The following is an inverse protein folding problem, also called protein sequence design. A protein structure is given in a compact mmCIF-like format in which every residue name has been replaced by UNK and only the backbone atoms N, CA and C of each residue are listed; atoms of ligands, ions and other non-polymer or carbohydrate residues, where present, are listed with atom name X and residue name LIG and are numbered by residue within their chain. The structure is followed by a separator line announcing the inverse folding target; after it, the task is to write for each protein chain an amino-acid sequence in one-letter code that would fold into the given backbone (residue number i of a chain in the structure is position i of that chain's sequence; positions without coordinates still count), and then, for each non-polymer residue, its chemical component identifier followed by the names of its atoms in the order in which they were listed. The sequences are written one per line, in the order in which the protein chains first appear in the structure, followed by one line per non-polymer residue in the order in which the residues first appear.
data_IF_370550172378
#
_entry.id   IF_370550172378
#
_cell.length_a   1.000
_cell.length_b   1.000
_cell.length_c   1.000
_cell.angle_alpha   90.00
_cell.angle_beta   90.00
_cell.angle_gamma   90.00
#
_symmetry.space_group_name_H-M   'P 1'
#
loop_
_entity.id
_entity.type
_entity.pdbx_description
1 polymer ?
#
# COMPACT_ATOMS: atom_id res chain seq x y z
N UNK A 1 0.06 11.65 -63.73
CA UNK A 1 -0.72 11.91 -62.05
C UNK A 1 -1.67 13.01 -61.90
N UNK A 2 -2.73 13.05 -61.60
CA UNK A 2 -3.69 14.07 -61.24
C UNK A 2 -3.43 14.89 -60.23
N UNK A 3 -3.18 16.57 -60.36
CA UNK A 3 -3.08 17.18 -59.28
C UNK A 3 -3.89 17.01 -58.29
N UNK A 4 -4.50 16.71 -56.93
CA UNK A 4 -5.12 17.12 -55.98
C UNK A 4 -5.27 18.71 -55.80
N UNK A 5 -6.27 19.08 -56.07
CA UNK A 5 -6.61 20.04 -55.72
C UNK A 5 -6.10 21.04 -54.41
N UNK A 6 -5.89 21.94 -54.38
CA UNK A 6 -5.55 22.74 -53.01
C UNK A 6 -6.55 22.27 -51.65
N UNK A 7 -7.47 22.24 -52.51
CA UNK A 7 -9.39 21.89 -51.54
C UNK A 7 -8.99 20.48 -50.89
N UNK A 8 -8.62 19.98 -51.59
CA UNK A 8 -8.54 18.55 -51.19
C UNK A 8 -7.27 17.88 -50.74
N UNK A 9 -6.11 18.81 -50.15
CA UNK A 9 -5.17 18.40 -49.30
C UNK A 9 -5.48 18.89 -47.87
N UNK A 10 -6.14 20.78 -48.44
CA UNK A 10 -6.83 21.26 -46.91
C UNK A 10 -8.01 20.49 -46.45
N UNK A 11 -8.58 20.20 -47.08
CA UNK A 11 -9.76 18.99 -46.30
C UNK A 11 -8.94 17.92 -45.42
N UNK A 12 -8.07 17.19 -46.45
CA UNK A 12 -7.31 15.39 -45.75
C UNK A 12 -6.54 16.20 -44.69
N UNK A 13 -6.14 17.72 -44.13
CA UNK A 13 -4.93 17.64 -43.34
C UNK A 13 -6.05 18.62 -42.51
N UNK A 14 -7.03 19.13 -42.35
CA UNK A 14 -8.39 19.48 -41.61
C UNK A 14 -8.75 17.91 -40.82
N UNK A 15 -9.48 17.18 -41.68
CA UNK A 15 -10.02 15.54 -41.19
C UNK A 15 -8.52 14.97 -40.36
N UNK A 16 -7.37 14.62 -41.02
CA UNK A 16 -5.86 13.93 -40.31
C UNK A 16 -6.13 14.66 -38.70
N UNK A 17 -5.96 16.67 -38.62
CA UNK A 17 -6.05 17.12 -37.39
C UNK A 17 -7.50 16.94 -36.32
N UNK A 18 -8.12 17.04 -37.08
CA UNK A 18 -9.46 16.36 -36.35
C UNK A 18 -9.82 14.93 -35.39
N UNK A 19 -8.92 13.60 -36.46
CA UNK A 19 -8.63 12.97 -36.04
C UNK A 19 -7.38 12.56 -34.77
N UNK A 20 -6.41 13.81 -34.76
CA UNK A 20 -5.80 13.82 -33.74
C UNK A 20 -5.94 14.35 -32.41
N UNK A 21 -7.02 15.97 -32.81
CA UNK A 21 -7.82 16.38 -31.82
C UNK A 21 -8.79 15.47 -30.59
N UNK A 22 -9.38 14.26 -31.53
CA UNK A 22 -9.72 13.25 -30.77
C UNK A 22 -9.64 12.40 -30.64
N UNK A 23 -7.81 12.42 -30.36
CA UNK A 23 -6.82 11.34 -30.42
C UNK A 23 -5.71 11.12 -29.01
N UNK A 24 -6.39 12.07 -28.32
CA UNK A 24 -5.20 11.54 -26.76
C UNK A 24 -6.46 10.79 -26.02
N UNK A 25 -6.90 9.44 -26.05
CA UNK A 25 -7.40 9.00 -24.97
C UNK A 25 -6.67 8.96 -23.71
N UNK A 26 -7.79 9.38 -23.04
CA UNK A 26 -7.26 9.21 -21.17
C UNK A 26 -7.17 7.92 -20.81
N UNK A 27 -6.04 7.71 -20.43
CA UNK A 27 -6.07 6.59 -19.56
C UNK A 27 -5.71 6.70 -18.14
N UNK A 28 -6.48 5.62 -17.81
CA UNK A 28 -7.28 5.13 -16.52
C UNK A 28 -5.94 4.38 -15.60
N UNK A 29 -5.72 4.40 -14.47
CA UNK A 29 -4.88 3.54 -13.70
C UNK A 29 -5.63 3.31 -12.44
N UNK A 30 -5.63 1.98 -12.43
CA UNK A 30 -6.22 1.42 -11.06
C UNK A 30 -5.37 0.75 -10.10
N UNK A 31 -4.70 0.86 -9.08
CA UNK A 31 -4.21 0.70 -8.59
C UNK A 31 -4.63 -0.49 -7.39
N UNK A 32 -4.49 -2.04 -7.29
CA UNK A 32 -4.95 -2.58 -6.17
C UNK A 32 -3.88 -3.45 -5.17
N UNK A 33 -3.90 -3.06 -4.18
CA UNK A 33 -3.44 -3.69 -3.17
C UNK A 33 -4.15 -4.86 -2.17
N UNK A 34 -3.73 -5.77 -2.35
CA UNK A 34 -3.82 -7.19 -2.03
C UNK A 34 -3.09 -7.45 -0.34
N UNK A 35 -3.67 -6.90 0.78
CA UNK A 35 -2.67 -7.24 1.70
C UNK A 35 -1.79 -8.19 2.37
N UNK A 36 -0.61 -8.33 2.53
CA UNK A 36 -0.06 -9.71 2.69
C UNK A 36 -0.31 -10.72 1.67
N UNK A 37 -0.82 -10.10 0.56
CA UNK A 37 -0.34 -11.33 -0.79
C UNK A 37 0.86 -11.50 -1.29
N UNK A 38 1.18 -12.76 -0.23
CA UNK A 38 2.65 -13.22 -0.68
C UNK A 38 2.83 -13.34 -1.85
N UNK A 39 3.93 -13.47 -2.43
CA UNK A 39 4.59 -13.77 -4.18
C UNK A 39 4.41 -14.65 -4.39
N UNK A 40 3.93 -15.89 -3.79
CA UNK A 40 4.19 -17.41 -4.25
C UNK A 40 2.45 -18.01 -3.95
N UNK A 41 1.77 -17.16 -3.72
CA UNK A 41 0.13 -17.11 -3.82
C UNK A 41 -0.17 -17.61 -4.99
N UNK A 42 -0.29 -16.83 -6.09
CA UNK A 42 -0.58 -17.13 -7.18
C UNK A 42 -0.35 -18.48 -7.76
N UNK A 43 1.20 -18.72 -7.85
CA UNK A 43 1.15 -20.51 -7.99
C UNK A 43 0.46 -21.50 -7.51
N UNK A 44 -0.47 -21.17 -6.56
CA UNK A 44 -1.25 -22.17 -5.90
C UNK A 44 -2.48 -22.91 -7.08
N UNK A 45 -2.53 -21.91 -8.08
CA UNK A 45 -4.07 -22.80 -9.38
C UNK A 45 -4.58 -22.24 -8.85
N UNK A 46 -4.98 -20.99 -8.08
CA UNK A 46 -6.55 -20.67 -7.39
C UNK A 46 -6.94 -19.15 -8.41
N UNK A 47 -5.88 -18.42 -9.04
CA UNK A 47 -5.69 -17.37 -9.63
C UNK A 47 -5.85 -17.05 -11.16
N UNK A 48 -7.14 -17.29 -11.69
CA UNK A 48 -7.18 -17.39 -12.95
C UNK A 48 -7.33 -16.47 -13.84
N UNK A 49 -7.81 -15.14 -13.03
CA UNK A 49 -7.58 -13.54 -13.48
C UNK A 49 -6.39 -13.04 -12.99
N UNK A 50 -5.78 -13.47 -12.05
CA UNK A 50 -4.28 -12.91 -12.30
C UNK A 50 -3.25 -13.94 -12.85
N UNK A 51 -4.00 -15.18 -13.36
CA UNK A 51 -2.80 -15.88 -14.30
C UNK A 51 -2.99 -14.62 -15.71
N UNK A 52 -4.10 -14.37 -16.27
CA UNK A 52 -5.15 -13.72 -17.28
C UNK A 52 -3.69 -12.74 -17.23
N UNK A 53 -3.57 -11.75 -16.38
CA UNK A 53 -2.73 -10.77 -16.48
C UNK A 53 -1.60 -11.03 -16.53
N UNK A 54 -1.06 -12.14 -15.84
CA UNK A 54 0.40 -12.71 -16.02
C UNK A 54 0.83 -13.06 -17.53
N UNK A 55 -0.01 -14.11 -17.97
CA UNK A 55 -0.09 -14.10 -20.03
C UNK A 55 0.16 -13.23 -20.56
N UNK A 56 -0.94 -11.90 -20.33
CA UNK A 56 -1.34 -11.00 -21.24
C UNK A 56 -0.86 -9.48 -20.75
N UNK A 57 0.01 -9.26 -19.93
CA UNK A 57 0.33 -8.00 -18.99
C UNK A 57 1.92 -8.41 -18.75
N UNK A 58 2.15 -7.90 -17.92
CA UNK A 58 3.92 -7.61 -17.21
C UNK A 58 3.68 -7.93 -16.05
N UNK A 59 4.64 -9.09 -15.39
CA UNK A 59 4.87 -9.21 -14.20
C UNK A 59 6.08 -9.49 -13.80
N UNK A 60 6.36 -9.25 -12.17
CA UNK A 60 7.45 -9.38 -11.58
C UNK A 60 7.61 -10.62 -11.07
N UNK A 61 8.84 -11.20 -10.56
CA UNK A 61 8.84 -12.21 -9.45
C UNK A 61 8.52 -12.19 -8.03
N UNK A 62 8.89 -11.17 -7.50
CA UNK A 62 8.28 -10.32 -6.84
C UNK A 62 8.73 -9.06 -6.18
N UNK A 63 7.89 -8.60 -5.37
CA UNK A 63 8.12 -6.96 -4.79
C UNK A 63 8.73 -7.20 -3.67
N UNK A 64 9.53 -6.13 -3.76
CA UNK A 64 10.18 -6.03 -1.91
C UNK A 64 10.19 -5.00 -1.61
N UNK A 65 9.23 -5.36 -0.28
CA UNK A 65 9.15 -4.79 0.76
C UNK A 65 10.13 -3.78 1.28
N UNK A 66 9.41 -2.32 1.96
CA UNK A 66 10.53 -1.43 2.93
C UNK A 66 10.91 -2.53 4.04
N UNK A 67 11.62 -2.40 4.98
CA UNK A 67 11.81 -2.45 6.33
C UNK A 67 10.94 -1.23 7.30
N UNK A 68 10.04 -1.84 8.00
CA UNK A 68 9.62 -3.07 8.04
C UNK A 68 8.28 -3.50 7.44
N UNK A 69 8.34 -4.68 7.01
CA UNK A 69 7.34 -5.67 6.02
C UNK A 69 5.77 -5.37 6.96
N UNK A 70 5.38 -4.16 6.84
CA UNK A 70 4.29 -3.74 7.60
C UNK A 70 3.19 -2.73 7.25
N UNK A 71 2.07 -2.94 7.15
CA UNK A 71 1.17 -2.49 6.19
C UNK A 71 1.29 -0.87 5.92
N UNK A 72 0.96 -0.18 7.25
CA UNK A 72 1.19 1.38 6.65
C UNK A 72 2.44 2.02 6.42
N UNK A 73 3.86 1.22 6.33
CA UNK A 73 4.95 1.87 6.49
C UNK A 73 4.92 1.41 4.89
N UNK A 74 4.81 0.13 4.18
CA UNK A 74 4.82 0.00 3.03
C UNK A 74 3.61 0.55 2.20
N UNK A 75 2.39 0.72 2.34
CA UNK A 75 1.77 1.39 1.40
C UNK A 75 2.00 2.59 1.13
N UNK A 76 2.08 2.97 2.19
CA UNK A 76 2.59 4.54 2.28
C UNK A 76 3.95 4.89 1.40
N UNK A 77 5.01 4.20 1.37
CA UNK A 77 5.79 3.71 0.40
C UNK A 77 5.84 3.81 -0.79
N UNK A 78 5.06 2.76 -1.34
CA UNK A 78 3.96 2.60 -2.43
C UNK A 78 3.41 4.35 -2.91
N UNK A 79 2.98 4.74 -1.80
CA UNK A 79 2.30 6.11 -1.99
C UNK A 79 3.37 7.32 -2.55
N UNK A 80 4.43 6.70 -1.98
CA UNK A 80 5.13 8.33 -1.98
C UNK A 80 6.80 8.11 -2.75
N UNK A 81 7.27 6.57 -3.04
CA UNK A 81 8.29 6.58 -3.62
C UNK A 81 9.33 6.54 -1.98
N UNK A 82 9.45 6.87 -1.45
CA UNK A 82 10.18 6.94 -0.24
C UNK A 82 10.14 6.03 0.77
N UNK A 83 11.51 6.07 1.79
CA UNK A 83 12.19 4.75 2.20
C UNK A 83 11.09 5.17 3.89
N UNK A 84 10.23 4.30 4.73
CA UNK A 84 9.57 4.21 5.90
C UNK A 84 10.52 5.68 6.74
N UNK A 85 11.93 5.64 6.93
CA UNK A 85 12.38 6.66 7.93
C UNK A 85 12.37 8.15 7.16
N UNK A 86 11.82 8.25 5.92
CA UNK A 86 11.99 9.43 4.85
C UNK A 86 10.30 9.75 5.01
N UNK A 87 9.43 9.05 4.85
CA UNK A 87 8.15 9.53 5.17
C UNK A 87 7.38 9.17 6.18
N UNK A 88 7.93 8.98 7.08
CA UNK A 88 7.19 9.32 8.79
C UNK A 88 7.02 7.81 9.45
N UNK A 89 5.87 7.50 8.41
CA UNK A 89 5.35 6.38 8.66
C UNK A 89 6.40 5.10 8.88
N UNK A 90 7.16 5.35 10.27
CA UNK A 90 8.44 3.71 10.17
C UNK A 90 7.18 2.47 10.75
N UNK A 91 5.91 2.43 11.38
CA UNK A 91 5.67 1.74 11.96
C UNK A 91 4.05 1.65 11.70
N UNK A 92 3.84 0.26 12.25
CA UNK A 92 1.97 0.37 12.52
C UNK A 92 1.44 0.82 13.79
N UNK A 93 2.58 0.94 14.73
CA UNK A 93 2.64 1.74 15.83
C UNK A 93 3.72 2.10 16.46
N UNK A 94 4.13 3.40 16.94
CA UNK A 94 5.63 4.16 17.16
C UNK A 94 5.12 5.03 18.16
N UNK A 95 5.95 6.16 18.79
CA UNK A 95 5.97 7.01 19.97
C UNK A 95 6.72 7.94 19.49
N UNK A 96 6.40 9.10 19.73
CA UNK A 96 6.97 10.29 19.60
C UNK A 96 7.82 11.13 20.25
N UNK A 97 9.10 10.67 20.30
CA UNK A 97 10.80 10.73 21.34
C UNK A 97 10.31 12.13 22.14
N UNK A 98 9.69 13.27 21.42
CA UNK A 98 9.90 14.81 22.06
C UNK A 98 8.66 15.03 22.64
N UNK A 99 7.50 14.17 22.62
CA UNK A 99 6.27 15.12 23.02
C UNK A 99 5.69 13.85 24.11
N UNK A 100 6.09 12.25 23.51
CA UNK A 100 5.33 11.44 23.72
C UNK A 100 4.15 10.68 23.58
N UNK A 101 3.39 11.87 22.05
CA UNK A 101 2.40 11.39 21.91
C UNK A 101 2.81 9.90 20.69
N UNK A 102 1.70 9.25 20.67
CA UNK A 102 1.61 7.49 20.54
C UNK A 102 1.13 7.74 18.49
N UNK A 103 1.46 7.39 18.05
CA UNK A 103 1.03 6.82 16.68
C UNK A 103 0.40 5.42 16.57
N UNK A 104 -0.42 4.78 15.84
CA UNK A 104 -1.26 3.51 15.61
C UNK A 104 -2.44 3.88 14.92
N UNK A 105 -2.47 3.02 13.89
CA UNK A 105 -3.09 2.44 12.85
C UNK A 105 -5.19 2.12 13.50
N UNK A 106 -4.26 1.46 14.85
CA UNK A 106 -6.12 1.99 15.41
C UNK A 106 -6.63 3.00 16.11
N UNK A 107 -6.28 4.06 16.07
CA UNK A 107 -6.37 5.35 16.51
C UNK A 107 -6.79 5.97 15.31
N UNK A 108 -7.76 6.87 15.19
CA UNK A 108 -8.05 7.35 13.89
C UNK A 108 -7.77 8.77 14.22
N UNK A 109 -7.71 8.92 15.37
CA UNK A 109 -7.14 10.95 15.34
C UNK A 109 -6.06 10.82 15.07
N UNK A 110 -4.90 9.95 15.73
CA UNK A 110 -3.47 9.53 15.18
C UNK A 110 -3.17 9.00 13.47
N UNK A 111 -3.66 8.57 13.03
CA UNK A 111 -3.85 7.63 12.17
C UNK A 111 -4.34 8.86 10.62
N UNK A 112 -5.01 9.71 11.26
CA UNK A 112 -5.94 10.86 10.02
C UNK A 112 -4.86 12.24 10.27
N UNK A 113 -3.99 11.97 11.29
CA UNK A 113 -3.35 13.26 11.35
C UNK A 113 -2.10 13.17 10.48
N UNK A 114 -2.44 14.58 9.64
CA UNK A 114 -0.78 15.04 8.89
C UNK A 114 0.15 14.87 9.22
N UNK A 115 0.52 15.65 10.37
CA UNK A 115 1.23 15.31 11.37
C UNK A 115 2.40 14.54 11.06
N UNK A 116 2.15 13.37 10.83
CA UNK A 116 3.11 12.39 11.06
C UNK A 116 3.40 12.24 9.66
N UNK A 117 2.95 12.23 8.52
CA UNK A 117 2.91 12.09 7.28
C UNK A 117 3.68 13.07 6.61
N UNK A 118 5.39 12.83 5.50
CA UNK A 118 6.03 13.57 4.97
C UNK A 118 5.82 13.09 4.27
N UNK A 119 6.97 13.58 3.03
CA UNK A 119 6.63 13.43 1.54
C UNK A 119 5.13 13.77 0.77
N UNK A 120 5.18 13.26 -0.29
CA UNK A 120 4.02 13.96 -0.70
C UNK A 120 3.51 12.87 -1.79
N UNK A 121 2.46 12.07 -0.98
CA UNK A 121 1.80 10.82 -1.51
C UNK A 121 1.27 11.32 -3.41
N UNK A 122 1.31 9.86 -4.27
CA UNK A 122 0.89 9.92 -5.93
C UNK A 122 -0.05 10.90 -6.23
N UNK A 123 -1.14 10.79 -5.18
CA UNK A 123 -2.67 11.53 -5.29
C UNK A 123 -2.45 13.11 -5.24
N UNK A 124 -1.41 13.86 -4.45
CA UNK A 124 -1.32 14.85 -4.00
C UNK A 124 -0.48 15.11 -5.74
N UNK A 125 0.56 14.64 -6.17
CA UNK A 125 1.23 14.95 -7.22
C UNK A 125 0.29 15.32 -8.72
N UNK A 126 -0.79 14.00 -8.54
CA UNK A 126 -1.71 14.17 -9.52
C UNK A 126 -2.83 15.49 -10.00
N UNK A 127 -3.24 15.98 -8.22
CA UNK A 127 -4.16 16.94 -7.95
C UNK A 127 -3.47 18.35 -8.37
N UNK A 128 -2.21 18.34 -8.22
CA UNK A 128 -1.75 19.40 -8.69
C UNK A 128 -1.04 19.48 -10.47
N UNK A 129 -1.39 18.26 -11.28
CA UNK A 129 -1.31 17.87 -12.30
C UNK A 129 -2.30 18.18 -13.12
N UNK A 130 -3.46 18.31 -12.20
CA UNK A 130 -4.81 18.31 -12.83
C UNK A 130 -5.36 17.05 -13.55
N UNK A 131 -4.66 16.14 -12.89
CA UNK A 131 -5.16 14.71 -12.61
C UNK A 131 -5.95 14.40 -11.26
N UNK A 132 -7.23 14.21 -11.43
CA UNK A 132 -8.61 13.39 -10.49
C UNK A 132 -8.08 12.40 -10.03
N UNK A 133 -8.07 11.72 -8.59
CA UNK A 133 -7.55 11.10 -8.18
C UNK A 133 -8.84 10.49 -7.06
N UNK A 134 -8.71 9.16 -7.14
CA UNK A 134 -9.61 8.43 -5.94
C UNK A 134 -9.14 7.53 -4.97
N UNK A 135 -9.30 7.55 -3.87
CA UNK A 135 -9.17 6.26 -3.04
C UNK A 135 -10.47 5.23 -2.06
N UNK A 136 -10.26 4.42 -2.53
CA UNK A 136 -10.90 3.07 -1.57
C UNK A 136 -10.06 2.80 -0.57
N UNK A 137 -9.79 3.65 0.37
CA UNK A 137 -9.19 2.66 1.64
C UNK A 137 -7.71 2.71 1.45
N UNK A 138 -6.98 3.61 0.95
CA UNK A 138 -5.41 3.18 0.49
C UNK A 138 -4.83 3.85 1.76
N UNK A 139 -3.55 3.57 3.04
CA UNK A 139 -3.57 4.27 3.47
C UNK A 139 -3.08 5.41 3.43
N UNK A 140 -3.67 6.33 4.65
CA UNK A 140 -2.90 8.11 4.06
C UNK A 140 -3.82 8.50 3.07
N UNK A 141 -4.77 8.25 2.49
CA UNK A 141 -5.47 8.86 1.65
C UNK A 141 -6.71 9.76 2.57
N UNK A 142 -6.95 9.52 4.07
CA UNK A 142 -7.99 10.01 4.67
C UNK A 142 -7.48 11.32 5.44
N UNK A 143 -6.51 12.06 5.30
CA UNK A 143 -5.58 12.58 6.56
C UNK A 143 -6.44 13.70 6.62
N UNK A 144 -6.57 14.53 7.91
CA UNK A 144 -7.08 15.30 8.12
C UNK A 144 -7.28 16.63 7.32
N UNK A 145 -6.22 17.20 6.57
CA UNK A 145 -5.88 18.48 5.75
C UNK A 145 -6.72 17.72 4.49
N UNK A 146 -7.39 18.68 3.63
CA UNK A 146 -7.89 18.21 2.57
C UNK A 146 -7.28 18.28 0.76
N UNK A 147 -5.76 19.24 1.01
CA UNK A 147 -5.32 19.32 -0.26
C UNK A 147 -4.45 17.87 -0.37
N UNK A 148 -3.99 17.16 1.01
CA UNK A 148 -2.60 15.99 0.95
C UNK A 148 -4.17 14.72 0.99
N UNK A 149 -5.82 14.82 0.44
CA UNK A 149 -6.64 13.97 0.35
C UNK A 149 -6.30 13.40 -1.38
N UNK A 150 -7.03 12.50 -2.10
CA UNK A 150 -7.59 12.25 -3.49
C UNK A 150 -8.25 13.26 -3.25
N UNK A 151 -9.03 12.94 -4.59
CA UNK A 151 -10.44 14.20 -5.22
C UNK A 151 -11.88 13.35 -4.60
N UNK A 152 -11.79 12.33 -4.47
CA UNK A 152 -12.54 11.38 -4.00
C UNK A 152 -12.05 10.12 -3.09
N UNK A 153 -12.80 10.13 -1.51
CA UNK A 153 -11.99 9.40 -0.94
C UNK A 153 -13.13 8.64 0.14
N UNK A 154 -13.14 7.10 0.36
CA UNK A 154 -13.83 6.94 1.27
C UNK A 154 -12.89 6.32 2.49
N UNK A 155 -13.79 6.95 3.99
CA UNK A 155 -13.04 6.50 5.22
C UNK A 155 -12.98 5.32 4.86
N UNK A 156 -11.84 4.53 6.36
CA UNK A 156 -11.83 3.22 6.33
C UNK A 156 -13.07 2.38 7.42
N UNK A 157 -13.70 1.85 6.85
CA UNK A 157 -15.11 0.84 7.30
C UNK A 157 -14.24 -0.70 7.60
N UNK A 158 -13.60 -1.21 8.18
CA UNK A 158 -13.41 -2.59 7.98
C UNK A 158 -14.35 -3.67 7.43
N UNK A 159 -15.37 -3.51 8.09
CA UNK A 159 -16.34 -4.24 7.63
C UNK A 159 -17.25 -4.31 6.43
N UNK A 160 -16.74 -2.88 5.86
CA UNK A 160 -17.55 -2.44 4.22
C UNK A 160 -16.89 -4.12 3.09
N UNK A 161 -18.14 -4.77 2.63
CA UNK A 161 -17.85 -5.97 1.75
C UNK A 161 -16.67 -5.63 0.78
N UNK A 162 -15.91 -6.67 0.20
CA UNK A 162 -15.26 -6.21 -0.70
C UNK A 162 -16.05 -5.81 -2.19
N UNK A 163 -17.35 -6.75 -2.60
CA UNK A 163 -18.11 -5.83 -3.44
C UNK A 163 -17.96 -4.47 -3.81
N UNK A 164 -18.40 -3.86 -2.43
CA UNK A 164 -19.17 -2.38 -2.69
C UNK A 164 -17.59 -1.87 -2.66
N UNK A 165 -16.49 -2.24 -2.26
CA UNK A 165 -14.67 -1.45 -3.13
C UNK A 165 -14.83 -1.53 -4.51
N UNK A 166 -15.01 -2.85 -5.04
CA UNK A 166 -15.44 -2.86 -6.42
C UNK A 166 -16.33 -1.89 -7.30
N UNK A 167 -17.48 -2.22 -6.74
CA UNK A 167 -18.91 -1.41 -7.51
C UNK A 167 -18.19 -0.01 -7.13
N UNK A 168 -17.36 0.66 -5.84
CA UNK A 168 -17.11 2.12 -6.35
C UNK A 168 -16.43 2.30 -7.08
N UNK A 169 -15.33 1.56 -7.23
CA UNK A 169 -14.14 1.80 -8.47
C UNK A 169 -15.07 2.16 -9.48
N UNK A 170 -15.50 1.14 -10.09
CA UNK A 170 -16.70 1.01 -11.60
C UNK A 170 -17.69 2.06 -11.54
N UNK A 171 -18.01 2.75 -10.30
CA UNK A 171 -19.19 3.85 -10.45
C UNK A 171 -18.36 5.19 -10.37
N UNK A 172 -16.76 5.34 -9.97
CA UNK A 172 -15.94 6.64 -10.58
C UNK A 172 -16.01 6.61 -11.66
N UNK A 173 -15.78 5.30 -12.46
CA UNK A 173 -14.88 5.26 -14.39
C UNK A 173 -16.57 5.46 -14.59
N UNK A 174 -17.77 5.75 -14.42
CA UNK A 174 -18.86 5.83 -14.79
C UNK A 174 -19.19 7.46 -15.04
N UNK A 175 -18.44 8.48 -14.21
CA UNK A 175 -18.29 9.84 -13.73
C UNK A 175 -18.54 10.12 -15.44
N UNK A 176 -19.36 11.42 -15.48
CA UNK A 176 -18.85 12.45 -16.61
C UNK A 176 -17.29 12.90 -16.53
N UNK A 177 -16.39 12.64 -17.73
CA UNK A 177 -14.94 12.69 -18.29
C UNK A 177 -14.70 14.01 -18.04
N UNK A 178 -15.05 15.19 -17.19
CA UNK A 178 -14.75 16.36 -16.63
C UNK A 178 -14.29 15.60 -14.95
N UNK A 179 -15.15 14.60 -14.09
CA UNK A 179 -14.81 14.60 -13.13
C UNK A 179 -14.72 13.04 -12.84
N UNK A 180 -14.32 11.96 -14.14
CA UNK A 180 -13.99 11.17 -13.39
C UNK A 180 -11.92 10.95 -13.01
N UNK A 181 -11.99 10.53 -12.44
CA UNK A 181 -10.77 9.88 -11.85
C UNK A 181 -10.07 9.32 -13.03
N UNK A 182 -9.04 9.66 -12.86
CA UNK A 182 -7.72 9.42 -13.43
C UNK A 182 -6.61 8.41 -12.79
N UNK A 183 -6.58 8.29 -11.66
CA UNK A 183 -5.91 7.56 -10.79
C UNK A 183 -6.82 6.68 -9.78
N UNK A 184 -7.12 5.64 -9.32
CA UNK A 184 -8.34 5.13 -8.55
C UNK A 184 -7.20 3.89 -7.68
N UNK A 185 -6.83 4.33 -6.37
CA UNK A 185 -6.26 3.30 -5.86
C UNK A 185 -7.50 2.64 -4.59
N UNK A 186 -7.36 1.16 -4.42
CA UNK A 186 -8.24 0.35 -3.62
C UNK A 186 -7.06 -0.45 -2.81
N UNK A 187 -8.21 -0.96 -2.04
CA UNK A 187 -6.85 -1.99 -0.97
C UNK A 187 -8.15 -2.87 -0.63
N UNK A 188 -8.12 -4.02 0.02
CA UNK A 188 -8.16 -5.43 0.14
C UNK A 188 -6.99 -5.99 1.38
N UNK A 189 -8.09 -6.96 2.64
CA UNK A 189 -7.18 -7.13 3.69
C UNK A 189 -7.45 -8.66 3.82
N UNK A 190 -8.17 -9.31 2.97
CA UNK A 190 -8.49 -10.84 2.95
C UNK A 190 -7.08 -12.00 3.72
N UNK A 191 -6.25 -11.83 2.59
CA UNK A 191 -5.16 -12.43 2.42
C UNK A 191 -4.19 -12.04 3.70
N UNK A 192 -4.26 -10.93 4.39
CA UNK A 192 -3.55 -10.38 5.64
C UNK A 192 -4.29 -10.92 6.83
N UNK A 193 -5.65 -11.24 6.80
CA UNK A 193 -6.32 -11.39 7.70
C UNK A 193 -6.38 -12.81 8.00
N UNK A 194 -6.84 -13.48 6.79
CA UNK A 194 -7.04 -15.38 6.64
C UNK A 194 -5.53 -15.83 7.14
N UNK A 195 -4.15 -14.95 6.96
CA UNK A 195 -2.66 -15.06 6.82
C UNK A 195 -2.61 -15.11 8.53
N UNK A 196 -3.10 -13.96 9.16
CA UNK A 196 -3.08 -13.96 10.70
C UNK A 196 -3.57 -14.57 11.66
N UNK A 197 -4.66 -15.14 11.19
CA UNK A 197 -5.78 -16.25 12.04
C UNK A 197 -5.64 -17.78 11.78
N UNK A 198 -5.08 -18.12 10.55
CA UNK A 198 -4.82 -19.41 10.10
C UNK A 198 -3.37 -19.92 9.43
N UNK A 199 -2.65 -18.87 9.65
CA UNK A 199 -1.17 -19.23 8.42
C UNK A 199 -1.46 -19.38 7.44
N UNK A 200 0.02 -18.91 6.71
CA UNK A 200 -0.51 -18.39 5.34
C UNK A 200 -0.34 -19.73 4.45
N UNK A 201 -0.57 -21.23 5.03
CA UNK A 201 -0.25 -21.70 4.15
C UNK A 201 -1.67 -23.05 4.70
N UNK A 202 -2.75 -22.39 4.87
CA UNK A 202 -4.14 -22.92 5.28
C UNK A 202 -5.11 -22.65 3.92
N UNK A 203 -5.86 -23.56 4.39
CA UNK A 203 -7.31 -23.66 3.24
C UNK A 203 -8.16 -22.09 3.43
N UNK A 204 -8.12 -21.49 4.65
CA UNK A 204 -8.61 -20.06 4.77
C UNK A 204 -8.16 -19.22 4.02
N UNK A 205 -6.83 -19.02 4.22
CA UNK A 205 -5.78 -18.09 2.73
C UNK A 205 -6.50 -18.29 1.09
N UNK A 206 -6.21 -20.12 0.86
CA UNK A 206 -6.89 -20.64 -0.39
C UNK A 206 -7.94 -19.97 -0.73
N UNK A 207 -8.77 -19.71 0.32
CA UNK A 207 -10.21 -19.40 -0.10
C UNK A 207 -10.21 -17.68 -0.31
N UNK A 208 -9.24 -16.98 0.47
CA UNK A 208 -9.12 -15.16 0.49
C UNK A 208 -8.47 -15.34 -0.56
N UNK A 209 -7.49 -15.95 -1.62
CA UNK A 209 -6.98 -16.04 -2.42
C UNK A 209 -7.94 -16.05 -3.75
N UNK A 210 -8.53 -16.79 -4.10
CA UNK A 210 -9.61 -17.57 -4.98
C UNK A 210 -10.57 -15.96 -5.16
N UNK A 211 -11.32 -15.64 -3.64
CA UNK A 211 -12.18 -14.43 -3.39
C UNK A 211 -11.47 -13.31 -4.07
N UNK A 212 -10.48 -12.72 -3.70
CA UNK A 212 -9.26 -11.47 -4.33
C UNK A 212 -9.60 -11.82 -5.65
N UNK A 213 -8.90 -12.83 -6.18
CA UNK A 213 -8.86 -13.10 -7.75
C UNK A 213 -10.74 -13.07 -8.52
N UNK A 214 -11.29 -13.19 -8.03
CA UNK A 214 -12.70 -13.18 -8.26
C UNK A 214 -13.09 -11.95 -8.76
N UNK A 215 -12.50 -10.74 -7.43
CA UNK A 215 -12.40 -9.53 -7.70
C UNK A 215 -12.34 -8.92 -8.85
N UNK A 216 -10.90 -9.41 -9.15
CA UNK A 216 -10.23 -9.47 -10.44
C UNK A 216 -10.93 -9.12 -11.76
N UNK A 217 -11.46 -10.28 -11.65
CA UNK A 217 -12.78 -10.70 -12.79
C UNK A 217 -13.60 -9.46 -12.82
N UNK A 218 -13.96 -9.02 -11.67
CA UNK A 218 -15.34 -8.33 -11.47
C UNK A 218 -15.08 -6.92 -11.89
N UNK A 219 -13.24 -6.19 -12.27
CA UNK A 219 -12.86 -5.39 -12.44
C UNK A 219 -12.74 -5.31 -14.02
N UNK A 220 -12.16 -6.75 -14.95
CA UNK A 220 -12.26 -6.79 -15.81
C UNK A 220 -13.72 -6.88 -16.82
N UNK A 221 -14.51 -7.20 -16.23
CA UNK A 221 -15.51 -7.48 -16.85
C UNK A 221 -16.49 -5.98 -16.67
N UNK A 222 -16.48 -5.57 -15.20
CA UNK A 222 -17.12 -3.99 -15.47
C UNK A 222 -16.01 -2.86 -16.69
N UNK A 223 -14.58 -2.80 -17.02
CA UNK A 223 -14.05 -2.29 -17.60
C UNK A 223 -14.63 -2.70 -18.94
N UNK A 224 -14.48 -4.30 -19.52
CA UNK A 224 -15.54 -4.53 -20.92
C UNK A 224 -16.69 -3.77 -21.12
N UNK A 225 -17.72 -3.52 -19.85
CA UNK A 225 -18.80 -2.94 -20.14
C UNK A 225 -18.81 -1.81 -20.30
N UNK A 226 -17.57 -1.13 -19.65
CA UNK A 226 -17.75 0.61 -20.17
C UNK A 226 -16.74 0.93 -21.41
N UNK A 227 -16.17 -0.56 -22.18
CA UNK A 227 -15.31 -0.34 -23.45
C UNK A 227 -13.91 0.81 -23.06
N UNK A 228 -13.47 0.45 -21.50
CA UNK A 228 -12.08 1.00 -21.05
C UNK A 228 -10.72 -0.12 -21.01
N UNK A 229 -11.10 -1.26 -21.35
CA UNK A 229 -10.57 -2.09 -20.93
C UNK A 229 -8.80 -1.56 -21.96
N UNK A 230 -8.83 -1.01 -22.83
CA UNK A 230 -7.72 -0.74 -24.06
C UNK A 230 -7.79 0.65 -23.18
N UNK A 231 -7.67 1.20 -22.87
CA UNK A 231 -7.22 2.73 -22.12
C UNK A 231 -7.35 2.57 -20.47
N UNK A 232 -7.21 1.84 -19.78
CA UNK A 232 -7.14 1.33 -18.72
C UNK A 232 -5.90 0.49 -17.95
N UNK A 233 -4.63 1.18 -17.42
CA UNK A 233 -3.34 0.18 -16.65
C UNK A 233 -4.55 -0.16 -15.55
N UNK A 234 -4.20 -1.53 -15.03
CA UNK A 234 -4.49 -2.48 -14.08
C UNK A 234 -3.69 -2.75 -13.42
N UNK A 235 -2.54 -2.01 -11.90
CA UNK A 235 -1.77 -2.86 -11.61
C UNK A 235 -2.07 -3.91 -10.26
N UNK A 236 -1.96 -5.01 -9.58
CA UNK A 236 -2.32 -5.70 -8.87
C UNK A 236 -0.84 -5.86 -8.33
N UNK A 237 -1.10 -5.25 -6.63
CA UNK A 237 0.20 -5.63 -5.84
C UNK A 237 0.27 -6.05 -4.44
N UNK A 238 1.22 -5.89 -3.40
CA UNK A 238 0.80 -6.45 -2.16
C UNK A 238 1.83 -5.43 -1.78
N UNK A 239 1.80 -5.31 -0.12
CA UNK A 239 2.69 -4.43 0.44
C UNK A 239 3.71 -4.98 1.50
N UNK A 240 3.57 -7.08 1.82
CA UNK A 240 4.47 -7.35 2.36
C UNK A 240 3.90 -8.74 2.08
N UNK A 241 4.83 -9.96 2.49
CA UNK A 241 4.01 -11.15 2.95
C UNK A 241 3.64 -11.44 3.95
N UNK A 242 3.86 -12.63 4.05
CA UNK A 242 2.95 -13.61 5.27
C UNK A 242 4.05 -14.67 5.83
N UNK A 243 4.70 -14.77 6.83
CA UNK A 243 5.24 -16.40 7.41
C UNK A 243 4.32 -16.94 8.58
N UNK A 244 4.52 -18.18 8.82
CA UNK A 244 4.28 -18.75 10.53
C UNK A 244 4.86 -19.01 11.71
N UNK A 245 3.89 -18.69 12.54
CA UNK A 245 4.20 -18.58 13.50
C UNK A 245 4.25 -19.68 14.69
N UNK A 246 5.45 -19.83 15.70
CA UNK A 246 5.03 -20.76 16.26
C UNK A 246 4.87 -20.18 18.00
N UNK A 247 4.30 -21.10 18.87
CA UNK A 247 4.31 -20.69 20.28
C UNK A 247 5.68 -20.88 20.48
N UNK A 248 6.28 -22.13 19.93
CA UNK A 248 7.70 -22.74 20.58
C UNK A 248 9.03 -21.78 19.85
N UNK A 249 8.19 -20.27 19.44
CA UNK A 249 9.30 -19.92 18.66
C UNK A 249 8.67 -17.61 19.02
N UNK A 250 8.57 -18.14 20.51
CA UNK A 250 8.09 -16.91 21.12
C UNK A 250 8.98 -16.37 22.40
N UNK A 251 10.00 -15.18 21.75
CA UNK A 251 10.99 -14.33 22.88
C UNK A 251 9.96 -13.33 23.62
N UNK A 252 9.99 -13.69 24.88
CA UNK A 252 9.38 -13.34 25.80
C UNK A 252 10.04 -12.24 26.66
N UNK A 253 9.85 -11.09 25.93
CA UNK A 253 11.01 -9.22 26.07
C UNK A 253 10.50 -9.02 27.14
N UNK A 254 9.15 -9.22 28.52
CA UNK A 254 9.19 -8.93 29.78
C UNK A 254 9.70 -9.81 30.39
N UNK A 255 9.78 -11.30 30.42
CA UNK A 255 10.77 -11.95 31.04
C UNK A 255 11.91 -11.80 31.01
N UNK A 256 12.58 -11.39 30.03
CA UNK A 256 14.34 -10.98 29.55
C UNK A 256 14.55 -9.94 30.25
N UNK A 257 13.35 -8.91 30.49
CA UNK A 257 13.97 -7.53 31.13
C UNK A 257 13.46 -7.71 32.36
N UNK A 258 13.01 -8.34 32.93
CA UNK A 258 12.25 -8.51 34.37
C UNK A 258 12.92 -7.61 35.08
N UNK A 259 12.09 -6.51 36.10
CA UNK A 259 13.24 -5.51 36.91
C UNK A 259 13.27 -4.35 36.43
N UNK A 260 13.60 -4.11 35.12
CA UNK A 260 13.64 -2.79 34.51
C UNK A 260 12.39 -2.33 33.94
N UNK A 261 12.02 -1.10 34.49
CA UNK A 261 10.57 -0.19 33.29
C UNK A 261 11.29 0.22 32.12
N UNK A 262 10.67 -0.07 31.20
CA UNK A 262 10.39 0.26 29.91
C UNK A 262 9.18 0.35 29.16
N UNK A 263 8.88 0.97 28.53
CA UNK A 263 7.60 0.68 27.36
C UNK A 263 8.28 0.39 26.02
N UNK A 264 7.27 -0.23 25.49
CA UNK A 264 7.54 -0.93 24.03
C UNK A 264 6.67 -0.71 22.63
N UNK A 265 6.73 -0.43 21.65
CA UNK A 265 5.77 -0.62 20.57
C UNK A 265 6.23 -1.82 19.47
N UNK A 266 5.18 -1.36 18.65
CA UNK A 266 4.96 -2.43 17.46
C UNK A 266 5.90 -4.06 18.14
N UNK A 267 4.70 -4.98 18.44
CA UNK A 267 5.12 -6.09 18.92
C UNK A 267 4.99 -7.27 17.76
N UNK A 268 6.16 -7.95 18.05
CA UNK A 268 6.26 -8.83 16.99
C UNK A 268 7.38 -9.28 16.19
N UNK A 269 7.26 -9.03 14.89
CA UNK A 269 8.81 -9.09 14.64
C UNK A 269 9.81 -8.30 14.56
N UNK A 270 8.83 -7.03 14.79
CA UNK A 270 10.29 -5.94 15.13
C UNK A 270 9.90 -5.87 17.02
N UNK A 271 10.03 -4.78 17.04
CA UNK A 271 10.23 -3.99 18.49
C UNK A 271 10.37 -2.83 18.88
N UNK A 272 10.00 -1.74 19.41
CA UNK A 272 10.65 -0.41 20.06
C UNK A 272 11.01 -0.70 21.42
N UNK A 273 11.88 -0.62 22.26
CA UNK A 273 12.26 -0.83 23.50
C UNK A 273 12.65 0.74 23.99
N UNK A 274 11.71 1.34 25.07
CA UNK A 274 12.00 2.58 25.36
C UNK A 274 12.34 2.34 27.20
N UNK A 275 13.12 1.92 27.33
CA UNK A 275 13.74 2.03 28.87
C UNK A 275 13.95 3.30 28.96
N UNK A 276 14.17 3.73 30.58
CA UNK A 276 14.39 4.41 31.20
C UNK A 276 15.86 4.71 30.75
N UNK A 277 16.31 6.34 30.27
CA UNK A 277 17.53 6.73 30.20
C UNK A 277 18.62 6.62 31.00
N UNK A 278 18.45 6.48 32.45
CA UNK A 278 19.67 5.80 33.08
C UNK A 278 20.03 4.47 32.98
N UNK A 279 19.28 3.63 32.72
CA UNK A 279 18.82 2.52 32.19
C UNK A 279 19.01 1.57 31.29
N UNK A 280 19.50 2.45 29.78
CA UNK A 280 19.55 2.13 28.41
C UNK A 280 20.44 1.41 28.53
N UNK A 281 21.93 1.69 28.63
CA UNK A 281 22.89 0.78 27.96
C UNK A 281 22.63 -0.65 28.46
N UNK A 282 22.38 -0.80 30.25
CA UNK A 282 21.97 -1.87 30.89
C UNK A 282 21.17 -3.15 29.98
N UNK A 283 19.70 -2.55 29.64
CA UNK A 283 18.75 -2.88 29.14
C UNK A 283 19.05 -3.23 28.01
N UNK A 284 20.10 -2.21 27.68
CA UNK A 284 20.75 -3.09 25.63
C UNK A 284 21.61 -4.05 25.73
N UNK A 285 22.35 -4.12 26.93
CA UNK A 285 23.30 -5.07 26.98
C UNK A 285 22.79 -6.68 26.84
N UNK A 286 21.77 -6.47 28.56
CA UNK A 286 20.94 -7.64 28.64
C UNK A 286 20.08 -8.04 27.36
N UNK A 287 19.46 -7.51 26.73
CA UNK A 287 19.13 -8.23 25.22
C UNK A 287 20.53 -8.18 24.33
N UNK A 288 20.98 -7.78 24.51
CA UNK A 288 22.87 -8.10 23.64
C UNK A 288 22.64 -9.19 24.24
N UNK A 289 22.82 -9.87 25.01
CA UNK A 289 24.15 -10.96 25.70
C UNK A 289 22.64 -12.15 25.66
N UNK A 290 21.44 -12.02 25.46
CA UNK A 290 20.81 -13.07 25.21
C UNK A 290 19.78 -13.12 23.70
N UNK A 291 20.45 -12.53 22.69
CA UNK A 291 20.39 -12.82 21.03
C UNK A 291 20.54 -14.18 20.68
N UNK A 292 19.24 -14.85 21.38
CA UNK A 292 18.82 -16.62 20.04
C UNK A 292 17.70 -15.61 19.22
N UNK A 293 17.63 -16.04 18.10
CA UNK A 293 16.91 -16.11 17.13
C UNK A 293 16.01 -14.18 17.26
N UNK A 294 16.59 -13.52 17.02
CA UNK A 294 16.51 -12.12 17.37
C UNK A 294 18.19 -11.33 17.15
N UNK A 295 18.19 -9.79 16.90
CA UNK A 295 19.15 -9.05 17.05
C UNK A 295 18.78 -7.96 17.90
N UNK A 296 19.47 -7.54 18.31
CA UNK A 296 19.35 -6.12 19.36
C UNK A 296 20.30 -4.57 17.87
N UNK A 297 19.60 -3.93 17.75
CA UNK A 297 20.50 -3.21 17.58
C UNK A 297 20.09 -1.75 18.15
N UNK A 298 21.16 -0.69 18.54
CA UNK A 298 21.46 0.73 18.62
C UNK A 298 20.71 1.31 17.29
N UNK A 299 19.75 1.98 17.08
CA UNK A 299 19.23 3.24 15.47
C UNK A 299 20.60 3.06 15.03
N UNK A 300 21.26 3.63 15.90
CA UNK A 300 23.03 3.99 14.65
C UNK A 300 23.33 2.82 14.18
N UNK A 301 23.43 1.78 14.39
CA UNK A 301 24.05 0.63 14.32
C UNK A 301 23.45 -0.17 12.94
N UNK A 302 21.78 0.11 13.10
CA UNK A 302 20.97 -0.91 11.84
C UNK A 302 21.78 -0.49 10.65
N UNK A 303 21.31 -1.66 10.49
CA UNK A 303 22.04 -2.10 8.96
C UNK A 303 21.89 -1.17 7.49
N UNK A 304 22.70 -0.73 6.77
CA UNK A 304 22.05 0.66 6.03
C UNK A 304 21.53 0.36 4.99
N UNK A 305 21.32 -1.26 4.64
CA UNK A 305 20.67 -1.36 3.18
C UNK A 305 19.11 -1.06 3.41
N UNK A 306 19.03 -1.28 5.43
CA UNK A 306 17.87 -1.07 5.89
C UNK A 306 16.62 0.51 5.16
N UNK A 307 16.75 1.20 5.05
CA UNK A 307 17.44 3.03 5.21
C UNK A 307 16.26 2.88 6.39
N UNK A 308 16.34 2.29 7.43
CA UNK A 308 15.66 2.59 8.56
C UNK A 308 16.11 3.32 10.05
N UNK A 309 16.94 3.93 9.73
CA UNK A 309 18.17 4.79 10.84
C UNK A 309 18.03 6.31 10.89
N UNK A 310 17.43 6.84 10.18
CA UNK A 310 17.34 8.57 9.62
C UNK A 310 16.17 9.40 9.81
N UNK A 311 15.31 8.43 11.05
CA UNK A 311 14.26 9.16 11.17
C UNK A 311 14.25 8.96 12.57
N UNK A 312 14.20 10.58 13.72
CA UNK A 312 13.43 10.26 15.33
C UNK A 312 12.83 9.54 15.66
N UNK A 313 11.68 9.42 15.14
CA UNK A 313 10.63 8.17 15.69
C UNK A 313 11.68 6.74 16.03
N UNK A 314 12.22 6.12 15.16
CA UNK A 314 12.79 4.89 15.49
C UNK A 314 13.62 5.18 16.77
N UNK A 315 13.39 4.20 17.35
CA UNK A 315 13.66 4.40 19.08
C UNK A 315 15.37 3.47 19.47
#
# INVERSE_FOLDING_TARGET
MKKLSKIKILSLVLFLLSIQLTGQQRNYTILISFDAFRWDYPDRGLTPNLDFIKENGVHALSLQPCFPSKTFPNHYSIATGMYPENHGIIANSFINPFNNQKYSLYDSTAKDNAIWYNGEAIWETAKRQGVISASFFWPGSELNINYRRPDYSKKFIYTTPYDDRINGVLEWLQLPYDDRPNLIMVYFDATDTSGHHFGPNSKEVNQSIAMEDSLIGKIFLGLKKLNLMDSTNVIVLSDHGMTELSPDRVINIDKLLAGFQFKSSDKGTMMFIYPDEAEKNIVYQRLKDSEINYKTYWKKDLPDYLHYKDNPFVA
#
